data_IF_923014126811
#
_entry.id   IF_923014126811
#
_cell.length_a   1.000
_cell.length_b   1.000
_cell.length_c   1.000
_cell.angle_alpha   90.00
_cell.angle_beta   90.00
_cell.angle_gamma   90.00
#
_symmetry.space_group_name_H-M   'P 1'
#
loop_
_entity.id
_entity.type
_entity.pdbx_description
1 polymer ?
#
# COMPACT_ATOMS: atom_id res chain seq x y z
N UNK A 1 -18.87 -3.91 3.24
CA UNK A 1 -18.40 -4.40 1.69
C UNK A 1 -19.22 -3.28 1.24
N UNK A 2 -18.07 -2.56 0.46
CA UNK A 2 -18.69 -1.34 -0.35
C UNK A 2 -19.54 -1.88 -1.38
N UNK A 3 -20.81 -1.27 -1.61
CA UNK A 3 -22.05 -1.68 -2.61
C UNK A 3 -21.47 -1.35 -4.17
N UNK A 4 -21.87 -1.74 -5.10
CA UNK A 4 -21.43 -1.36 -6.31
C UNK A 4 -21.16 -0.29 -7.30
N UNK A 5 -22.63 0.19 -6.43
CA UNK A 5 -23.04 1.91 -6.94
C UNK A 5 -21.48 2.99 -6.89
N UNK A 6 -21.03 2.43 -5.17
CA UNK A 6 -20.00 3.43 -4.70
C UNK A 6 -18.42 2.92 -5.42
N UNK A 7 -18.64 1.96 -5.96
CA UNK A 7 -17.74 1.83 -6.83
C UNK A 7 -17.28 2.22 -8.07
N UNK A 8 -18.54 2.67 -9.24
CA UNK A 8 -18.32 3.10 -10.15
C UNK A 8 -18.11 4.64 -9.59
N UNK A 9 -18.47 5.02 -8.59
CA UNK A 9 -18.56 6.99 -8.29
C UNK A 9 -16.93 7.01 -7.63
N UNK A 10 -16.48 5.71 -7.46
CA UNK A 10 -15.14 6.22 -6.73
C UNK A 10 -13.94 6.01 -8.40
N UNK A 11 -14.14 4.73 -9.37
CA UNK A 11 -13.67 4.38 -10.42
C UNK A 11 -13.56 5.52 -11.39
N UNK A 12 -14.25 7.08 -11.23
CA UNK A 12 -14.39 8.21 -12.35
C UNK A 12 -13.52 8.80 -11.74
N UNK A 13 -12.96 8.85 -10.15
CA UNK A 13 -12.21 10.34 -9.42
C UNK A 13 -10.75 9.46 -9.28
N UNK A 14 -9.87 9.70 -10.45
CA UNK A 14 -8.42 9.17 -10.42
C UNK A 14 -7.79 9.88 -9.29
N UNK A 15 -7.69 9.02 -8.13
CA UNK A 15 -7.35 9.55 -7.05
C UNK A 15 -5.46 9.41 -7.12
N UNK A 16 -4.69 10.34 -7.10
CA UNK A 16 -2.92 10.44 -7.13
C UNK A 16 -3.03 9.84 -5.68
N UNK A 17 -4.10 9.31 -4.69
CA UNK A 17 -3.74 8.64 -3.26
C UNK A 17 -3.98 7.13 -3.35
N UNK A 18 -2.70 6.14 -3.20
CA UNK A 18 -3.12 4.68 -3.20
C UNK A 18 -4.63 4.18 -2.18
N UNK A 19 -4.34 5.00 -1.10
CA UNK A 19 -5.80 4.78 -0.20
C UNK A 19 -7.00 5.56 0.00
N UNK A 20 -7.10 5.98 -1.20
CA UNK A 20 -8.51 6.47 -1.28
C UNK A 20 -9.39 5.81 -2.50
N UNK A 21 -9.36 4.76 -2.53
CA UNK A 21 -10.05 4.32 -3.18
C UNK A 21 -10.31 2.51 -2.55
N UNK A 22 -11.48 2.29 -2.32
CA UNK A 22 -12.22 1.21 -1.05
C UNK A 22 -12.44 0.20 -2.35
N UNK A 23 -11.67 -1.03 -2.04
CA UNK A 23 -11.00 -2.19 -2.37
C UNK A 23 -12.38 -3.77 -1.78
N UNK A 24 -12.26 -4.82 -2.45
CA UNK A 24 -13.04 -5.80 -1.51
C UNK A 24 -11.51 -6.38 -0.86
N UNK A 25 -11.79 -6.76 0.76
CA UNK A 25 -10.88 -7.66 1.53
C UNK A 25 -9.57 -6.68 1.99
N UNK A 26 -10.19 -5.20 2.33
CA UNK A 26 -9.36 -4.86 3.18
C UNK A 26 -8.51 -4.43 4.47
N UNK A 27 -7.95 -4.59 4.76
CA UNK A 27 -7.29 -4.49 6.36
C UNK A 27 -7.81 -2.80 6.77
N UNK A 28 -9.04 -2.92 7.67
CA UNK A 28 -9.68 -1.60 8.04
C UNK A 28 -10.05 -1.37 9.90
N UNK A 29 -9.29 -0.29 10.28
CA UNK A 29 -9.86 0.43 12.01
C UNK A 29 -10.67 1.18 11.79
N UNK A 30 -11.12 1.05 12.71
CA UNK A 30 -12.14 1.73 13.23
C UNK A 30 -13.07 2.63 11.87
N UNK A 31 -13.28 1.43 10.90
CA UNK A 31 -14.08 1.83 9.21
C UNK A 31 -13.14 2.48 8.20
N UNK A 32 -11.60 2.72 8.53
CA UNK A 32 -10.57 3.18 8.11
C UNK A 32 -9.69 2.56 7.33
N UNK A 33 -9.47 2.41 6.08
CA UNK A 33 -8.24 1.76 5.71
C UNK A 33 -6.92 1.97 6.22
N UNK A 34 -6.27 1.46 6.72
CA UNK A 34 -5.05 0.88 7.37
C UNK A 34 -3.46 0.05 6.69
N UNK A 35 -4.06 -0.70 5.34
CA UNK A 35 -2.92 -1.09 4.55
C UNK A 35 -3.83 -1.58 2.93
N UNK A 36 -2.54 -1.23 1.99
CA UNK A 36 -3.37 -1.60 0.35
C UNK A 36 -2.44 -2.20 0.30
N UNK A 37 -3.38 -3.61 -0.78
CA UNK A 37 -2.34 -4.46 -1.13
C UNK A 37 -3.01 -5.04 -2.81
N UNK A 38 -2.30 -5.44 -3.61
CA UNK A 38 -2.30 -5.79 -4.55
C UNK A 38 -1.73 -7.50 -4.73
N UNK A 39 -2.98 -8.03 -5.77
CA UNK A 39 -2.36 -9.51 -6.15
C UNK A 39 -2.15 -9.76 -7.19
N UNK A 40 -1.15 -10.21 -8.28
CA UNK A 40 -0.88 -11.08 -9.28
C UNK A 40 -0.78 -12.53 -9.43
N UNK A 41 -1.51 -13.39 -10.36
CA UNK A 41 -1.15 -15.07 -10.92
C UNK A 41 -0.70 -14.81 -11.65
N UNK A 42 0.53 -15.41 -12.07
CA UNK A 42 1.03 -15.46 -13.36
C UNK A 42 1.67 -17.02 -13.65
N UNK A 43 1.47 -17.61 -14.23
CA UNK A 43 2.87 -18.99 -14.57
C UNK A 43 2.38 -19.79 -13.07
N UNK A 44 1.00 -20.18 -12.34
CA UNK A 44 1.30 -20.84 -11.24
C UNK A 44 1.57 -19.63 -9.98
N UNK A 45 2.42 -19.16 -10.15
CA UNK A 45 2.77 -17.90 -9.04
C UNK A 45 2.02 -17.18 -8.64
N UNK A 46 1.75 -16.83 -7.50
CA UNK A 46 1.27 -15.92 -6.86
C UNK A 46 2.50 -14.82 -5.72
N UNK A 47 2.04 -13.38 -6.65
CA UNK A 47 2.54 -12.34 -5.97
C UNK A 47 1.69 -11.38 -5.08
N UNK A 48 1.89 -11.17 -3.53
CA UNK A 48 0.60 -10.69 -3.13
C UNK A 48 1.79 -9.59 -2.26
N UNK A 49 1.62 -7.98 -2.47
CA UNK A 49 2.34 -6.92 -1.88
C UNK A 49 1.46 -5.88 -1.75
N UNK A 50 2.36 -5.23 -1.34
CA UNK A 50 0.93 -4.09 -0.20
C UNK A 50 1.76 -3.42 0.68
N UNK A 51 1.27 -2.24 1.11
CA UNK A 51 2.05 -1.12 2.45
C UNK A 51 0.95 -1.37 3.32
N UNK A 52 1.77 -1.28 4.53
CA UNK A 52 0.76 -1.29 5.83
C UNK A 52 1.33 0.35 6.63
N UNK A 53 0.29 1.52 7.19
CA UNK A 53 0.63 2.20 7.16
C UNK A 53 0.92 2.62 8.84
N UNK A 54 2.46 2.38 8.95
CA UNK A 54 2.24 2.46 10.77
C UNK A 54 2.34 3.89 11.42
N UNK A 55 2.48 4.99 10.19
CA UNK A 55 2.82 6.42 10.69
C UNK A 55 2.51 7.26 9.01
N UNK A 56 1.88 8.15 9.40
CA UNK A 56 1.61 9.18 8.17
C UNK A 56 1.66 10.79 8.56
N UNK A 57 2.63 11.21 7.71
CA UNK A 57 2.31 12.50 7.58
C UNK A 57 1.54 13.45 5.93
N UNK A 58 0.18 13.84 6.51
CA UNK A 58 -1.50 13.73 5.70
C UNK A 58 -0.47 15.34 5.15
N UNK A 59 -0.04 16.23 5.82
CA UNK A 59 -0.16 17.46 5.33
C UNK A 59 1.57 17.54 4.34
N UNK A 60 2.42 16.72 4.41
CA UNK A 60 3.02 16.36 3.36
C UNK A 60 2.84 15.32 2.21
N UNK A 61 2.61 14.51 2.53
CA UNK A 61 1.46 14.17 1.34
C UNK A 61 0.57 14.71 0.36
N UNK A 62 -0.65 15.54 0.84
CA UNK A 62 -1.15 16.40 -0.23
C UNK A 62 -0.34 17.38 -0.41
N UNK A 63 1.02 18.12 -0.44
CA UNK A 63 1.90 19.04 -0.33
C UNK A 63 2.77 18.62 -1.79
N UNK A 64 3.43 17.14 -1.81
CA UNK A 64 3.54 16.98 -2.92
C UNK A 64 3.11 16.26 -4.12
N UNK A 65 1.31 16.36 -4.05
CA UNK A 65 0.38 15.93 -4.87
C UNK A 65 -0.21 17.11 -5.19
N UNK A 66 -0.06 17.14 -7.17
CA UNK A 66 -0.50 18.26 -7.94
C UNK A 66 -2.29 18.41 -7.65
N UNK A 67 -2.51 19.53 -7.41
CA UNK A 67 -3.86 20.05 -7.75
C UNK A 67 -4.34 21.12 -8.37
N UNK A 68 -5.65 21.12 -8.83
CA UNK A 68 -5.58 22.51 -9.90
C UNK A 68 -6.14 23.52 -8.48
N UNK A 69 -6.20 23.75 -7.85
CA UNK A 69 -6.25 24.35 -6.50
C UNK A 69 -6.45 24.20 -5.46
N UNK A 70 -6.43 24.88 -4.03
CA UNK A 70 -5.89 24.92 -2.61
C UNK A 70 -7.06 24.50 -2.36
N UNK A 71 -8.49 24.64 -2.87
CA UNK A 71 -9.69 24.24 -2.36
C UNK A 71 -10.01 22.63 -2.72
N UNK A 72 -9.33 22.26 -4.07
CA UNK A 72 -9.25 21.21 -3.96
C UNK A 72 -8.47 20.51 -3.28
N UNK A 73 -7.37 20.75 -2.94
CA UNK A 73 -6.51 19.87 -2.43
C UNK A 73 -7.08 19.93 -0.41
N UNK A 74 -7.39 20.72 -0.50
CA UNK A 74 -7.85 20.52 1.30
C UNK A 74 -9.19 19.24 1.43
N UNK A 75 -10.13 19.61 0.30
CA UNK A 75 -11.54 19.08 0.34
C UNK A 75 -10.96 17.24 -0.43
N UNK A 76 -9.79 17.07 -0.86
CA UNK A 76 -9.23 15.68 -1.00
C UNK A 76 -8.41 15.78 0.04
N UNK A 77 -7.77 16.16 1.18
CA UNK A 77 -7.26 16.14 2.39
C UNK A 77 -8.67 15.27 3.05
N UNK A 78 -9.37 16.46 3.08
CA UNK A 78 -10.36 15.85 4.27
C UNK A 78 -11.49 14.72 4.03
N UNK A 79 -11.69 14.55 2.61
CA UNK A 79 -11.81 13.09 2.40
C UNK A 79 -10.76 11.79 2.67
N UNK A 80 -9.60 12.05 2.18
CA UNK A 80 -8.29 10.91 2.89
C UNK A 80 -8.71 10.80 4.29
N UNK A 81 -8.65 11.49 4.93
CA UNK A 81 -8.46 11.75 6.16
C UNK A 81 -10.03 10.63 7.23
N UNK A 82 -11.23 10.53 5.85
CA UNK A 82 -12.02 9.73 6.89
C UNK A 82 -12.03 8.53 6.27
N UNK A 83 -11.56 7.89 5.16
CA UNK A 83 -11.21 6.77 4.33
C UNK A 83 -9.96 6.19 5.35
N UNK A 84 -8.36 6.90 5.73
CA UNK A 84 -7.59 5.94 5.84
C UNK A 84 -6.50 6.63 7.00
N UNK A 85 -6.36 5.55 7.74
CA UNK A 85 -5.53 5.91 8.80
C UNK A 85 -4.28 5.01 8.96
N UNK A 86 -3.22 5.61 9.75
CA UNK A 86 -1.85 5.08 9.99
C UNK A 86 -2.33 4.31 11.61
N UNK A 87 -1.79 3.24 11.38
CA UNK A 87 -1.75 1.95 13.11
C UNK A 87 -1.49 2.84 14.06
N UNK A 88 -0.07 4.11 14.43
CA UNK A 88 -0.03 4.79 15.44
C UNK A 88 -1.09 5.76 15.48
N UNK A 89 -1.82 6.02 14.59
CA UNK A 89 -3.22 7.26 14.34
C UNK A 89 -4.54 6.46 15.47
N UNK A 90 -4.53 5.34 16.19
CA UNK A 90 -5.00 4.58 16.58
C UNK A 90 -4.89 3.82 17.71
N UNK A 91 -3.89 3.54 18.09
CA UNK A 91 -3.02 3.00 19.01
C UNK A 91 -2.14 3.73 20.62
N UNK A 92 -3.06 3.35 21.07
CA UNK A 92 -2.72 3.80 22.58
C UNK A 92 -0.80 4.11 22.88
N UNK A 93 -0.49 3.33 22.08
CA UNK A 93 1.17 3.67 22.08
C UNK A 93 2.09 3.60 20.62
N UNK A 94 2.83 4.26 20.95
CA UNK A 94 3.43 3.87 19.50
C UNK A 94 4.55 2.54 19.16
N UNK A 95 3.58 2.27 18.12
CA UNK A 95 4.04 0.80 17.91
C UNK A 95 5.41 0.99 16.32
N UNK A 96 6.57 0.35 16.76
CA UNK A 96 7.87 0.78 16.04
C UNK A 96 7.80 -0.43 14.67
N UNK A 97 8.45 -0.43 13.72
CA UNK A 97 7.93 -1.09 12.77
C UNK A 97 9.05 -2.77 12.65
N UNK A 98 10.23 -3.01 13.80
CA UNK A 98 9.79 -4.42 14.00
C UNK A 98 8.63 -4.88 14.63
N UNK A 99 8.10 -4.43 15.45
CA UNK A 99 7.40 -5.19 16.27
C UNK A 99 5.78 -5.39 15.56
N UNK A 100 5.32 -4.30 14.07
CA UNK A 100 4.93 -4.43 13.00
C UNK A 100 5.13 -5.77 12.27
N UNK A 101 6.44 -5.54 12.23
CA UNK A 101 6.76 -7.03 11.10
C UNK A 101 6.79 -8.31 11.87
N UNK A 102 6.80 -8.73 13.39
CA UNK A 102 6.78 -9.26 14.09
C UNK A 102 5.44 -9.83 14.18
N UNK A 103 4.47 -8.92 14.02
CA UNK A 103 2.73 -9.57 14.35
C UNK A 103 2.75 -9.51 12.82
N UNK A 104 2.78 -9.11 11.98
CA UNK A 104 2.62 -9.28 10.61
C UNK A 104 2.86 -10.68 10.40
N UNK A 105 4.28 -11.28 10.90
CA UNK A 105 4.90 -12.40 9.84
C UNK A 105 4.22 -13.33 11.07
N UNK A 106 3.87 -13.63 12.46
CA UNK A 106 2.69 -14.31 13.17
C UNK A 106 1.41 -14.58 12.45
N UNK A 107 1.09 -13.27 11.95
CA UNK A 107 -0.64 -13.32 11.47
C UNK A 107 -0.61 -14.09 10.20
N UNK A 108 0.39 -14.18 9.42
CA UNK A 108 0.58 -14.39 8.41
C UNK A 108 0.85 -16.39 8.40
N UNK A 109 1.73 -16.73 9.51
CA UNK A 109 1.84 -18.37 10.22
C UNK A 109 0.28 -18.83 10.62
N UNK A 110 -0.15 -18.10 11.10
CA UNK A 110 -1.62 -18.94 12.13
C UNK A 110 -2.30 -18.37 11.20
N UNK A 111 -2.84 -17.51 10.26
CA UNK A 111 -3.96 -17.54 9.48
C UNK A 111 -3.66 -18.29 8.06
N UNK A 112 -2.79 -18.60 7.62
CA UNK A 112 -2.39 -19.56 6.40
C UNK A 112 -2.07 -20.90 6.76
N UNK A 113 -1.79 -21.13 8.14
CA UNK A 113 -1.51 -22.39 8.74
C UNK A 113 0.10 -22.78 8.12
N UNK A 114 0.88 -22.19 7.99
CA UNK A 114 2.53 -22.38 7.48
C UNK A 114 3.73 -22.03 8.22
N UNK A 115 4.64 -22.49 7.58
CA UNK A 115 5.94 -22.30 8.91
C UNK A 115 7.13 -20.75 7.89
N UNK A 116 6.89 -20.11 8.39
CA UNK A 116 7.67 -18.81 7.55
C UNK A 116 9.20 -18.91 8.00
N UNK A 117 9.86 -19.21 7.14
CA UNK A 117 11.70 -19.77 7.35
C UNK A 117 12.27 -18.04 6.87
N UNK A 118 13.05 -17.56 7.71
CA UNK A 118 14.25 -16.93 7.24
C UNK A 118 14.98 -17.11 6.51
N UNK A 119 14.97 -16.15 5.37
CA UNK A 119 15.86 -16.66 4.57
C UNK A 119 16.63 -15.20 3.54
N UNK A 120 17.64 -15.34 2.72
CA UNK A 120 18.35 -14.38 1.23
C UNK A 120 18.47 -15.24 0.36
N UNK A 121 18.00 -13.52 -0.81
CA UNK A 121 18.44 -14.23 -1.89
C UNK A 121 19.42 -15.38 -2.53
N UNK A 122 19.16 -15.82 -3.46
CA UNK A 122 20.36 -16.89 -3.82
C UNK A 122 21.50 -16.29 -4.56
N UNK A 123 22.51 -16.74 -4.83
CA UNK A 123 23.13 -15.74 -6.15
C UNK A 123 22.61 -15.17 -7.51
N UNK A 124 22.13 -16.34 -8.15
CA UNK A 124 21.67 -16.35 -9.10
C UNK A 124 19.95 -14.86 -9.12
N UNK A 125 19.68 -15.00 -7.92
CA UNK A 125 18.55 -13.81 -7.68
C UNK A 125 18.99 -12.50 -7.30
N UNK A 126 19.95 -12.40 -6.79
CA UNK A 126 20.88 -11.63 -6.71
C UNK A 126 21.52 -10.68 -8.02
N UNK A 127 22.13 -11.83 -8.92
CA UNK A 127 22.34 -11.49 -10.34
C UNK A 127 21.49 -11.15 -11.24
N UNK A 128 20.59 -11.99 -11.18
CA UNK A 128 19.69 -11.28 -11.66
C UNK A 128 18.81 -10.05 -11.56
N UNK A 129 18.51 -9.44 -9.81
CA UNK A 129 18.21 -8.47 -9.89
C UNK A 129 19.04 -7.19 -10.17
N UNK A 130 20.08 -7.43 -10.22
CA UNK A 130 21.33 -6.45 -10.47
C UNK A 130 20.95 -5.96 -12.16
N UNK A 131 21.00 -7.14 -12.70
CA UNK A 131 20.74 -7.18 -14.37
C UNK A 131 19.37 -6.66 -14.63
N UNK A 132 18.45 -6.61 -13.96
CA UNK A 132 17.21 -5.88 -14.03
C UNK A 132 16.63 -4.28 -13.97
N UNK A 133 17.44 -4.15 -12.65
CA UNK A 133 18.01 -2.15 -12.96
C UNK A 133 18.46 -2.02 -14.05
N UNK A 134 19.96 -2.59 -14.39
CA UNK A 134 20.52 -1.77 -15.37
C UNK A 134 19.98 -2.28 -16.60
N UNK A 135 19.11 -3.40 -16.82
CA UNK A 135 18.45 -3.14 -18.35
C UNK A 135 17.06 -2.74 -18.47
N UNK A 136 16.57 -2.61 -17.67
CA UNK A 136 14.88 -2.01 -17.30
C UNK A 136 14.51 -0.79 -16.29
N UNK A 137 14.37 -1.15 -15.11
CA UNK A 137 14.10 -0.25 -13.75
C UNK A 137 15.00 0.48 -13.65
N UNK A 138 16.02 0.66 -14.14
CA UNK A 138 17.13 2.04 -13.99
C UNK A 138 16.99 2.94 -14.84
N UNK A 139 16.80 2.49 -15.72
CA UNK A 139 16.67 3.66 -17.43
C UNK A 139 15.70 4.31 -17.37
N UNK A 140 16.04 5.68 -18.02
CA UNK A 140 14.67 6.32 -18.38
C UNK A 140 13.44 6.18 -18.89
N UNK A 141 13.96 5.26 -19.65
CA UNK A 141 12.69 4.99 -20.71
C UNK A 141 11.48 4.03 -19.55
N UNK A 142 11.89 3.39 -18.55
CA UNK A 142 11.13 2.83 -17.92
C UNK A 142 10.57 3.80 -16.95
N UNK A 143 11.38 4.62 -16.60
CA UNK A 143 11.07 5.89 -14.90
C UNK A 143 9.93 6.75 -15.48
N UNK A 144 10.28 7.34 -16.89
CA UNK A 144 9.51 8.41 -17.52
C UNK A 144 8.17 7.71 -18.20
N UNK A 145 7.99 6.61 -18.43
CA UNK A 145 7.16 5.80 -18.87
C UNK A 145 5.70 6.27 -18.71
N UNK A 146 4.88 7.43 -18.93
CA UNK A 146 3.71 7.87 -19.27
C UNK A 146 2.93 7.01 -20.06
#
# INVERSE_FOLDING_TARGET
LASEEEKEKYASMGSAACFDSPSWYELVVEGKKVAGSAQTRQRGTILQHGSILLDMDVDKLFNLLHFSSDRLRQRMKDSFLNKAVAINHVSDRKVSLSEATEAFFKGFEEGLSIELVPGTLTKEEEELAEQLVQERYGKHEWNFKR
#
